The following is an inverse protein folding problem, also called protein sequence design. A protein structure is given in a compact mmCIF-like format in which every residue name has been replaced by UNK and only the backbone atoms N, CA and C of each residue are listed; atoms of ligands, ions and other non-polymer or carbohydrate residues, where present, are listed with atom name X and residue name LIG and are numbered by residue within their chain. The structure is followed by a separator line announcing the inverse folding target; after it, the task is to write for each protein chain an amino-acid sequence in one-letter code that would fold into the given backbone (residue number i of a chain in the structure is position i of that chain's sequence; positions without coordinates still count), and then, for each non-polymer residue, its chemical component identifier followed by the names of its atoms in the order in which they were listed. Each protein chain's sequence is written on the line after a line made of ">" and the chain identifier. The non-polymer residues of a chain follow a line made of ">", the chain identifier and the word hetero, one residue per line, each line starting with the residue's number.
data_IF_846120831932
#
_entry.id   IF_846120831932
#
_cell.length_a   1.000
_cell.length_b   1.000
_cell.length_c   1.000
_cell.angle_alpha   90.00
_cell.angle_beta   90.00
_cell.angle_gamma   90.00
#
_symmetry.space_group_name_H-M   'P 1'
#
loop_
_entity.id
_entity.type
_entity.pdbx_description
1 polymer ?
2 water ?
#
# COMPACT_ATOMS: atom_id res chain seq x y z
N UNK A 2 3.65 -1.03 19.61
CA UNK A 2 3.11 -0.70 18.30
C UNK A 2 1.68 -1.20 18.21
N UNK A 3 0.78 -0.27 17.90
CA UNK A 3 -0.61 -0.64 17.63
C UNK A 3 -0.90 -0.51 16.14
N UNK A 4 -1.62 -1.49 15.60
CA UNK A 4 -1.99 -1.49 14.20
C UNK A 4 -3.48 -1.78 14.07
N UNK A 5 -4.01 -1.58 12.87
CA UNK A 5 -5.44 -1.77 12.64
C UNK A 5 -5.79 -3.20 12.21
N UNK A 6 -7.07 -3.55 12.31
CA UNK A 6 -7.54 -4.78 11.67
C UNK A 6 -7.17 -4.83 10.19
N UNK A 7 -7.33 -3.70 9.51
CA UNK A 7 -6.98 -3.63 8.09
C UNK A 7 -5.53 -4.03 7.87
N UNK A 8 -4.65 -3.59 8.74
CA UNK A 8 -3.25 -3.98 8.67
C UNK A 8 -3.11 -5.50 8.73
N UNK A 9 -3.72 -6.11 9.75
CA UNK A 9 -3.48 -7.52 10.03
C UNK A 9 -4.25 -8.47 9.12
N UNK A 10 -5.56 -8.27 8.99
CA UNK A 10 -6.35 -9.21 8.20
C UNK A 10 -6.70 -8.68 6.80
N UNK A 11 -6.42 -7.40 6.54
CA UNK A 11 -6.57 -6.87 5.19
C UNK A 11 -7.80 -5.99 4.97
N UNK A 12 -8.72 -6.06 5.92
CA UNK A 12 -9.99 -5.35 5.86
C UNK A 12 -10.46 -5.19 7.30
N UNK A 13 -11.51 -4.39 7.51
CA UNK A 13 -12.07 -4.24 8.84
C UNK A 13 -11.92 -2.84 9.42
N UNK A 14 -11.79 -2.77 10.73
CA UNK A 14 -11.67 -1.48 11.40
C UNK A 14 -10.41 -0.72 10.99
N UNK A 15 -10.55 0.60 10.92
CA UNK A 15 -9.48 1.45 10.40
C UNK A 15 -8.50 1.97 11.49
N UNK A 16 -8.99 2.23 12.70
CA UNK A 16 -8.08 2.84 13.67
C UNK A 16 -7.04 1.83 14.20
N UNK A 17 -5.87 2.35 14.55
CA UNK A 17 -4.77 1.49 14.97
C UNK A 17 -4.87 1.21 16.46
N UNK A 18 -5.56 0.12 16.82
CA UNK A 18 -5.71 -0.19 18.24
C UNK A 18 -5.41 -1.65 18.60
N UNK A 19 -4.78 -2.39 17.69
CA UNK A 19 -4.39 -3.77 17.98
C UNK A 19 -2.93 -3.84 18.36
N UNK A 20 -2.65 -4.30 19.58
CA UNK A 20 -1.30 -4.36 20.08
C UNK A 20 -0.59 -5.61 19.57
N UNK A 21 0.61 -5.45 19.02
CA UNK A 21 1.31 -6.64 18.57
C UNK A 21 2.65 -6.84 19.28
N UNK A 22 3.01 -5.92 20.17
CA UNK A 22 4.24 -6.06 20.94
C UNK A 22 5.46 -5.52 20.22
N UNK A 23 6.59 -6.21 20.36
CA UNK A 23 7.87 -5.71 19.85
C UNK A 23 8.33 -6.32 18.52
N UNK A 24 7.57 -7.27 18.00
CA UNK A 24 7.97 -7.95 16.77
C UNK A 24 7.40 -7.31 15.53
N UNK A 25 7.28 -8.12 14.47
CA UNK A 25 6.69 -7.68 13.22
C UNK A 25 5.18 -7.86 13.24
N UNK A 26 4.47 -7.06 12.46
CA UNK A 26 3.04 -7.24 12.24
C UNK A 26 2.82 -8.19 11.07
N UNK A 27 2.00 -9.22 11.28
CA UNK A 27 1.66 -10.11 10.19
C UNK A 27 0.49 -9.57 9.40
N UNK A 28 0.77 -9.07 8.20
CA UNK A 28 -0.24 -8.61 7.27
C UNK A 28 -0.62 -9.81 6.42
N UNK A 29 -1.62 -10.53 6.89
CA UNK A 29 -2.01 -11.79 6.30
C UNK A 29 -2.38 -11.66 4.83
N UNK A 30 -1.87 -12.56 4.01
CA UNK A 30 -2.29 -12.70 2.64
C UNK A 30 -1.81 -11.69 1.62
N UNK A 31 -1.05 -10.68 2.03
CA UNK A 31 -0.72 -9.61 1.09
C UNK A 31 0.23 -10.08 -0.02
N UNK A 32 0.94 -11.19 0.22
CA UNK A 32 1.88 -11.70 -0.78
C UNK A 32 1.37 -12.94 -1.50
N UNK A 33 0.06 -13.17 -1.47
CA UNK A 33 -0.52 -14.32 -2.16
C UNK A 33 -0.61 -14.08 -3.66
N UNK A 34 -0.80 -15.15 -4.41
CA UNK A 34 -1.08 -15.01 -5.82
C UNK A 34 0.11 -15.23 -6.72
N UNK A 35 -0.05 -14.88 -8.00
CA UNK A 35 0.93 -15.22 -9.02
C UNK A 35 1.81 -14.07 -9.49
N UNK A 36 1.66 -12.88 -8.90
CA UNK A 36 2.51 -11.76 -9.29
C UNK A 36 3.98 -12.03 -8.98
N UNK A 37 4.86 -11.30 -9.64
CA UNK A 37 6.30 -11.47 -9.43
C UNK A 37 6.68 -11.15 -7.99
N UNK A 38 7.81 -11.69 -7.54
CA UNK A 38 8.27 -11.40 -6.19
C UNK A 38 8.53 -9.90 -6.03
N UNK A 39 9.00 -9.23 -7.07
CA UNK A 39 9.23 -7.79 -6.99
C UNK A 39 7.93 -7.03 -6.80
N UNK A 40 6.90 -7.41 -7.57
CA UNK A 40 5.61 -6.73 -7.44
C UNK A 40 5.00 -7.00 -6.07
N UNK A 41 5.08 -8.25 -5.60
CA UNK A 41 4.61 -8.59 -4.26
C UNK A 41 5.37 -7.78 -3.20
N UNK A 42 6.67 -7.61 -3.40
CA UNK A 42 7.48 -6.84 -2.45
C UNK A 42 6.99 -5.41 -2.36
N UNK A 43 6.59 -4.84 -3.49
CA UNK A 43 6.07 -3.49 -3.52
C UNK A 43 4.71 -3.39 -2.84
N UNK A 44 3.84 -4.34 -3.12
CA UNK A 44 2.54 -4.36 -2.46
C UNK A 44 2.70 -4.48 -0.95
N UNK A 45 3.58 -5.36 -0.52
CA UNK A 45 3.80 -5.58 0.90
C UNK A 45 4.39 -4.34 1.55
N UNK A 46 5.42 -3.75 0.94
CA UNK A 46 6.03 -2.59 1.56
C UNK A 46 5.02 -1.45 1.72
N UNK A 47 4.21 -1.22 0.70
CA UNK A 47 3.22 -0.16 0.75
C UNK A 47 2.09 -0.46 1.73
N UNK A 48 1.64 -1.72 1.80
CA UNK A 48 0.67 -2.06 2.82
C UNK A 48 1.25 -1.76 4.20
N UNK A 49 2.52 -2.10 4.38
CA UNK A 49 3.17 -1.88 5.67
C UNK A 49 3.30 -0.41 6.02
N UNK A 50 3.73 0.42 5.06
CA UNK A 50 3.89 1.85 5.37
C UNK A 50 2.56 2.59 5.34
N UNK A 51 1.67 2.22 4.42
CA UNK A 51 0.46 2.97 4.20
C UNK A 51 -0.74 2.54 5.02
N UNK A 52 -0.76 1.30 5.45
CA UNK A 52 -1.90 0.78 6.21
C UNK A 52 -1.47 0.41 7.63
N UNK A 53 -0.39 -0.36 7.77
CA UNK A 53 0.14 -0.66 9.10
C UNK A 53 0.88 0.52 9.74
N UNK A 54 1.23 1.52 8.94
CA UNK A 54 1.95 2.71 9.41
C UNK A 54 3.28 2.34 10.05
N UNK A 55 3.94 1.35 9.45
CA UNK A 55 5.28 0.95 9.84
C UNK A 55 6.32 1.56 8.93
N UNK A 56 7.55 1.06 9.04
CA UNK A 56 8.66 1.58 8.23
C UNK A 56 8.80 0.87 6.89
N UNK A 57 8.24 -0.33 6.79
CA UNK A 57 8.37 -1.14 5.59
C UNK A 57 8.06 -2.58 5.92
N UNK A 58 8.21 -3.47 4.96
CA UNK A 58 8.01 -4.87 5.24
C UNK A 58 8.42 -5.75 4.09
N UNK A 59 8.36 -7.05 4.30
CA UNK A 59 8.72 -8.00 3.27
C UNK A 59 7.87 -9.26 3.35
N UNK A 60 7.75 -9.96 2.23
CA UNK A 60 6.99 -11.20 2.17
C UNK A 60 7.71 -12.33 2.89
N UNK A 61 6.93 -13.33 3.29
CA UNK A 61 7.48 -14.49 3.98
C UNK A 61 8.52 -15.24 3.17
N UNK A 62 9.51 -15.78 3.88
CA UNK A 62 10.59 -16.50 3.23
C UNK A 62 10.83 -17.86 3.88
N UNK A 63 9.96 -18.24 4.81
CA UNK A 63 10.09 -19.53 5.48
C UNK A 63 10.91 -19.51 6.77
N UNK A 64 11.50 -18.36 7.08
CA UNK A 64 12.22 -18.19 8.34
C UNK A 64 11.26 -18.18 9.51
N UNK A 65 11.78 -18.36 10.72
CA UNK A 65 10.97 -18.35 11.93
C UNK A 65 10.17 -17.05 12.05
N UNK A 66 10.82 -15.95 11.70
CA UNK A 66 10.22 -14.64 11.82
C UNK A 66 9.21 -14.34 10.72
N UNK A 67 9.44 -14.91 9.54
CA UNK A 67 8.58 -14.63 8.38
C UNK A 67 8.22 -15.95 7.70
N UNK A 68 7.43 -16.79 8.39
CA UNK A 68 7.30 -18.19 7.97
C UNK A 68 6.43 -18.47 6.75
N UNK A 69 5.44 -17.62 6.48
CA UNK A 69 4.46 -17.90 5.45
C UNK A 69 4.66 -17.02 4.21
N UNK A 70 4.96 -17.65 3.07
CA UNK A 70 5.26 -16.91 1.85
C UNK A 70 4.09 -16.08 1.33
N UNK A 71 2.87 -16.41 1.76
CA UNK A 71 1.70 -15.64 1.35
C UNK A 71 1.48 -14.40 2.22
N UNK A 72 2.18 -14.34 3.34
CA UNK A 72 2.02 -13.23 4.27
C UNK A 72 3.12 -12.19 4.11
N UNK A 73 2.78 -10.99 4.53
CA UNK A 73 3.65 -9.83 4.50
C UNK A 73 3.96 -9.49 5.95
N UNK A 74 5.22 -9.20 6.26
CA UNK A 74 5.66 -8.96 7.62
C UNK A 74 6.20 -7.55 7.75
N UNK A 75 5.48 -6.73 8.53
CA UNK A 75 5.75 -5.31 8.63
C UNK A 75 6.55 -4.94 9.86
N UNK A 76 7.52 -4.07 9.67
CA UNK A 76 8.35 -3.54 10.73
C UNK A 76 7.83 -2.19 11.21
N UNK A 77 7.92 -1.93 12.51
CA UNK A 77 7.47 -0.66 13.06
C UNK A 77 8.38 0.49 12.63
N UNK A 78 7.92 1.71 12.87
CA UNK A 78 8.80 2.87 12.77
C UNK A 78 9.66 2.96 14.02
N UNK B 1 -19.10 12.35 -5.42
CA UNK B 1 -17.75 12.13 -5.94
C UNK B 1 -16.89 11.33 -4.98
N UNK B 2 -15.96 10.55 -5.54
CA UNK B 2 -14.87 9.91 -4.80
C UNK B 2 -14.14 10.94 -3.97
N UNK B 3 -14.01 10.67 -2.68
CA UNK B 3 -13.24 11.53 -1.79
C UNK B 3 -11.99 10.79 -1.34
N UNK B 4 -10.86 11.50 -1.32
CA UNK B 4 -9.59 10.92 -0.90
C UNK B 4 -8.86 11.85 0.07
N UNK B 5 -7.85 11.31 0.72
CA UNK B 5 -7.08 12.01 1.72
C UNK B 5 -5.80 12.63 1.18
N UNK B 6 -5.21 13.51 1.98
CA UNK B 6 -3.87 14.01 1.74
C UNK B 6 -2.88 12.86 1.59
N UNK B 7 -3.02 11.83 2.41
CA UNK B 7 -2.09 10.71 2.34
C UNK B 7 -2.19 10.01 0.99
N UNK B 8 -3.40 9.91 0.45
CA UNK B 8 -3.59 9.40 -0.90
C UNK B 8 -2.87 10.27 -1.94
N UNK B 9 -3.15 11.57 -1.94
CA UNK B 9 -2.69 12.46 -2.99
C UNK B 9 -1.22 12.82 -2.89
N UNK B 10 -0.70 12.99 -1.69
CA UNK B 10 0.67 13.47 -1.55
C UNK B 10 1.56 12.52 -0.74
N UNK B 11 0.98 11.50 -0.12
CA UNK B 11 1.77 10.49 0.56
C UNK B 11 2.11 10.81 2.00
N UNK B 12 1.56 11.91 2.50
CA UNK B 12 1.72 12.30 3.90
C UNK B 12 0.59 13.23 4.30
N UNK B 13 0.49 13.53 5.60
CA UNK B 13 -0.53 14.44 6.09
C UNK B 13 -1.76 13.75 6.65
N UNK B 14 -2.91 14.36 6.39
CA UNK B 14 -4.19 13.96 7.00
C UNK B 14 -4.70 12.61 6.50
N UNK B 15 -5.33 11.87 7.41
CA UNK B 15 -5.92 10.57 7.09
C UNK B 15 -7.34 10.66 6.56
N UNK B 16 -8.09 11.67 6.99
CA UNK B 16 -9.48 11.82 6.56
C UNK B 16 -9.57 12.10 5.06
N UNK B 17 -10.60 11.54 4.43
CA UNK B 17 -10.82 11.77 3.01
C UNK B 17 -11.59 13.06 2.77
N UNK B 18 -10.86 14.15 2.49
CA UNK B 18 -11.44 15.49 2.43
C UNK B 18 -11.37 16.16 1.05
N UNK B 19 -10.91 15.43 0.05
CA UNK B 19 -10.73 16.02 -1.28
C UNK B 19 -11.43 15.21 -2.37
N UNK B 20 -12.31 15.87 -3.11
CA UNK B 20 -13.09 15.19 -4.13
C UNK B 20 -12.35 15.07 -5.46
N UNK B 21 -12.52 13.90 -6.08
CA UNK B 21 -11.95 13.57 -7.37
C UNK B 21 -13.07 13.41 -8.38
N UNK B 22 -13.41 14.48 -9.05
CA UNK B 22 -14.53 14.49 -9.97
C UNK B 22 -14.42 13.53 -11.13
N UNK B 23 -13.20 13.35 -11.65
CA UNK B 23 -13.01 12.53 -12.84
C UNK B 23 -12.68 11.07 -12.52
N UNK B 24 -12.80 10.71 -11.25
CA UNK B 24 -12.54 9.35 -10.82
C UNK B 24 -11.15 8.82 -11.13
N UNK B 25 -10.19 9.71 -11.37
CA UNK B 25 -8.78 9.32 -11.46
C UNK B 25 -7.99 10.17 -10.48
N UNK B 26 -7.49 9.54 -9.42
CA UNK B 26 -6.76 10.24 -8.37
C UNK B 26 -5.28 10.13 -8.65
N UNK B 27 -4.57 11.26 -8.64
CA UNK B 27 -3.13 11.24 -8.84
C UNK B 27 -2.42 11.19 -7.51
N UNK B 28 -1.81 10.05 -7.24
CA UNK B 28 -1.00 9.85 -6.05
C UNK B 28 0.42 10.27 -6.39
N UNK B 29 0.71 11.54 -6.11
CA UNK B 29 1.95 12.16 -6.54
C UNK B 29 3.15 11.47 -5.95
N UNK B 30 4.15 11.20 -6.79
CA UNK B 30 5.44 10.77 -6.34
C UNK B 30 5.58 9.31 -5.97
N UNK B 31 4.50 8.54 -6.00
CA UNK B 31 4.56 7.17 -5.51
C UNK B 31 5.40 6.26 -6.42
N UNK B 32 5.68 6.69 -7.65
CA UNK B 32 6.49 5.89 -8.55
C UNK B 32 7.87 6.50 -8.78
N UNK B 33 8.29 7.42 -7.90
CA UNK B 33 9.62 7.99 -8.01
C UNK B 33 10.69 7.03 -7.53
N UNK B 34 11.93 7.33 -7.88
CA UNK B 34 13.06 6.59 -7.37
C UNK B 34 13.53 5.47 -8.28
N UNK B 35 14.29 4.55 -7.70
CA UNK B 35 15.04 3.58 -8.47
C UNK B 35 14.61 2.14 -8.26
N UNK B 36 13.51 1.91 -7.55
CA UNK B 36 12.95 0.55 -7.47
C UNK B 36 12.59 0.06 -8.88
N UNK B 37 12.53 -1.26 -9.05
CA UNK B 37 12.15 -1.85 -10.33
C UNK B 37 10.73 -1.43 -10.71
N UNK B 38 10.42 -1.50 -12.01
CA UNK B 38 9.07 -1.16 -12.45
C UNK B 38 8.05 -2.12 -11.85
N UNK B 39 8.41 -3.39 -11.67
CA UNK B 39 7.49 -4.34 -11.05
C UNK B 39 7.20 -3.94 -9.60
N UNK B 40 8.24 -3.60 -8.86
CA UNK B 40 8.06 -3.19 -7.47
C UNK B 40 7.25 -1.90 -7.40
N UNK B 41 7.57 -0.92 -8.25
CA UNK B 41 6.79 0.31 -8.31
C UNK B 41 5.33 0.03 -8.62
N UNK B 42 5.07 -0.90 -9.54
CA UNK B 42 3.70 -1.23 -9.92
C UNK B 42 2.95 -1.78 -8.70
N UNK B 43 3.60 -2.62 -7.90
CA UNK B 43 2.97 -3.16 -6.70
C UNK B 43 2.72 -2.10 -5.64
N UNK B 44 3.71 -1.24 -5.41
CA UNK B 44 3.55 -0.12 -4.51
C UNK B 44 2.41 0.79 -4.92
N UNK B 45 2.34 1.12 -6.21
CA UNK B 45 1.30 2.00 -6.70
C UNK B 45 -0.09 1.34 -6.58
N UNK B 46 -0.22 0.10 -7.02
CA UNK B 46 -1.53 -0.53 -6.95
C UNK B 46 -2.03 -0.61 -5.50
N UNK B 47 -1.15 -0.98 -4.58
CA UNK B 47 -1.55 -1.10 -3.18
C UNK B 47 -1.80 0.28 -2.54
N UNK B 48 -1.06 1.30 -2.97
CA UNK B 48 -1.35 2.65 -2.53
C UNK B 48 -2.78 3.01 -2.96
N UNK B 49 -3.10 2.70 -4.20
CA UNK B 49 -4.41 3.00 -4.72
C UNK B 49 -5.52 2.28 -3.99
N UNK B 50 -5.37 0.99 -3.71
CA UNK B 50 -6.44 0.26 -3.05
C UNK B 50 -6.47 0.50 -1.54
N UNK B 51 -5.31 0.61 -0.90
CA UNK B 51 -5.23 0.66 0.54
C UNK B 51 -5.12 2.04 1.16
N UNK B 52 -4.77 3.03 0.35
CA UNK B 52 -4.68 4.41 0.86
C UNK B 52 -5.73 5.29 0.16
N UNK B 53 -5.80 5.25 -1.16
CA UNK B 53 -6.83 6.00 -1.88
C UNK B 53 -8.19 5.31 -1.87
N UNK B 54 -8.22 4.02 -1.57
CA UNK B 54 -9.44 3.20 -1.51
C UNK B 54 -10.13 3.10 -2.88
N UNK B 55 -9.33 3.16 -3.95
CA UNK B 55 -9.82 2.90 -5.29
C UNK B 55 -9.66 1.45 -5.70
N UNK B 56 -9.92 1.17 -6.97
CA UNK B 56 -9.89 -0.20 -7.47
C UNK B 56 -8.47 -0.70 -7.76
N UNK B 57 -7.56 0.23 -8.01
CA UNK B 57 -6.20 -0.15 -8.37
C UNK B 57 -5.55 1.02 -9.08
N UNK B 58 -4.33 0.86 -9.56
CA UNK B 58 -3.71 1.91 -10.32
C UNK B 58 -2.39 1.49 -10.89
N UNK B 59 -1.76 2.40 -11.64
CA UNK B 59 -0.49 2.12 -12.25
C UNK B 59 0.34 3.39 -12.36
N UNK B 60 1.63 3.21 -12.52
CA UNK B 60 2.55 4.32 -12.63
C UNK B 60 2.43 5.03 -13.97
N UNK B 61 2.82 6.29 -13.99
CA UNK B 61 2.83 7.04 -15.22
C UNK B 61 3.66 6.36 -16.29
N UNK B 62 3.23 6.49 -17.54
CA UNK B 62 3.96 5.91 -18.66
C UNK B 62 4.22 6.95 -19.75
N UNK B 63 3.89 8.22 -19.48
CA UNK B 63 4.09 9.27 -20.47
C UNK B 63 2.95 9.48 -21.45
N UNK B 64 1.92 8.66 -21.35
CA UNK B 64 0.71 8.85 -22.14
C UNK B 64 -0.09 10.03 -21.59
N UNK B 65 -0.98 10.57 -22.40
CA UNK B 65 -1.83 11.67 -21.93
C UNK B 65 -2.64 11.25 -20.72
N UNK B 66 -3.01 9.97 -20.68
CA UNK B 66 -3.78 9.42 -19.58
C UNK B 66 -2.98 9.39 -18.27
N UNK B 67 -1.69 9.07 -18.36
CA UNK B 67 -0.82 8.87 -17.21
C UNK B 67 0.54 9.52 -17.50
N UNK B 68 0.59 10.86 -17.47
CA UNK B 68 1.74 11.52 -18.10
C UNK B 68 3.05 11.49 -17.33
N UNK B 69 2.98 11.51 -16.00
CA UNK B 69 4.18 11.69 -15.20
C UNK B 69 4.65 10.36 -14.62
N UNK B 70 5.82 9.91 -15.06
CA UNK B 70 6.36 8.63 -14.62
C UNK B 70 6.67 8.55 -13.13
N UNK B 71 6.73 9.70 -12.46
CA UNK B 71 6.93 9.71 -11.02
C UNK B 71 5.65 9.48 -10.24
N UNK B 72 4.52 9.62 -10.91
CA UNK B 72 3.23 9.58 -10.24
C UNK B 72 2.52 8.25 -10.45
N UNK B 73 1.59 7.97 -9.53
CA UNK B 73 0.75 6.80 -9.53
C UNK B 73 -0.69 7.23 -9.81
N UNK B 74 -1.32 6.62 -10.79
CA UNK B 74 -2.66 7.03 -11.24
C UNK B 74 -3.67 5.98 -10.79
N UNK B 75 -4.52 6.39 -9.85
CA UNK B 75 -5.46 5.46 -9.21
C UNK B 75 -6.86 5.55 -9.79
N UNK B 76 -7.41 4.41 -10.18
CA UNK B 76 -8.76 4.31 -10.67
C UNK B 76 -9.76 4.17 -9.54
N UNK B 77 -10.93 4.77 -9.72
CA UNK B 77 -12.01 4.69 -8.74
C UNK B 77 -12.60 3.31 -8.62
N UNK B 78 -13.42 3.16 -7.59
CA UNK B 78 -14.33 2.03 -7.51
C UNK B 78 -15.48 2.24 -8.49
#
# INVERSE_FOLDING_TARGET
>A
MWKVSERCLKGHGKFQADQEIGNGLATAKGQCKGTDSDQKKAGKCDKHCTGVCLGSGGSCGDGSSQKPNKEDCYCKSK
>B
MWKVSERCLKGHGKFQADQEIGNGLATAKGQCKGTDSDQKKAGKCDKHCTGVCLGSGGSCGDGSSQKPNKEDCYCKSK
#
